data_IF_056904817230
#
_entry.id   IF_056904817230
#
_cell.length_a   1.000
_cell.length_b   1.000
_cell.length_c   1.000
_cell.angle_alpha   90.00
_cell.angle_beta   90.00
_cell.angle_gamma   90.00
#
_symmetry.space_group_name_H-M   'P 1'
#
loop_
_entity.id
_entity.type
_entity.pdbx_description
1 polymer ?
#
# COMPACT_ATOMS: atom_id res chain seq x y z
N UNK A 1 33.43 -32.86 -40.80
CA UNK A 1 32.27 -32.18 -39.98
C UNK A 1 30.97 -31.95 -41.41
N UNK A 2 30.27 -32.99 -41.23
CA UNK A 2 29.21 -32.47 -42.26
C UNK A 2 28.15 -31.92 -42.18
N UNK A 3 27.69 -31.26 -43.40
CA UNK A 3 26.78 -30.47 -43.60
C UNK A 3 25.56 -30.45 -42.70
N UNK A 4 25.17 -31.64 -42.43
CA UNK A 4 24.14 -32.23 -41.97
C UNK A 4 24.16 -32.05 -40.25
N UNK A 5 25.47 -32.02 -39.50
CA UNK A 5 25.32 -31.72 -37.95
C UNK A 5 25.71 -30.19 -37.48
N UNK A 6 25.73 -29.42 -38.83
CA UNK A 6 25.39 -27.70 -38.76
C UNK A 6 23.77 -27.91 -38.68
N UNK A 7 23.24 -28.25 -39.33
CA UNK A 7 21.53 -27.93 -39.22
C UNK A 7 20.81 -28.58 -38.05
N UNK A 8 21.99 -30.08 -37.09
CA UNK A 8 21.05 -30.17 -36.10
C UNK A 8 20.81 -30.03 -35.01
N UNK A 9 22.01 -28.95 -34.80
CA UNK A 9 22.43 -27.78 -33.72
C UNK A 9 22.10 -26.46 -34.07
N UNK A 10 21.07 -26.21 -34.75
CA UNK A 10 19.98 -24.60 -34.99
C UNK A 10 19.73 -24.73 -33.38
N UNK A 11 19.47 -23.83 -32.69
CA UNK A 11 18.03 -24.20 -31.41
C UNK A 11 16.96 -24.04 -32.48
N UNK A 12 16.01 -24.43 -32.00
CA UNK A 12 14.68 -25.11 -32.71
C UNK A 12 13.91 -23.30 -32.39
N UNK A 13 13.14 -22.77 -33.25
CA UNK A 13 12.68 -21.37 -33.15
C UNK A 13 11.77 -21.95 -31.80
N UNK A 14 11.20 -22.78 -31.97
CA UNK A 14 10.48 -23.06 -30.32
C UNK A 14 11.30 -23.60 -28.66
N UNK A 15 12.68 -23.69 -29.14
CA UNK A 15 13.18 -23.60 -27.54
C UNK A 15 13.88 -22.30 -27.28
N UNK A 16 14.27 -21.14 -28.44
CA UNK A 16 14.02 -19.66 -28.12
C UNK A 16 12.82 -19.44 -27.82
N UNK A 17 11.87 -19.83 -28.33
CA UNK A 17 10.64 -18.85 -28.13
C UNK A 17 10.11 -19.14 -26.80
N UNK A 18 10.67 -20.85 -26.00
CA UNK A 18 10.08 -21.10 -24.53
C UNK A 18 11.16 -20.63 -23.66
N UNK A 19 12.35 -20.25 -24.03
CA UNK A 19 13.32 -19.53 -23.22
C UNK A 19 12.71 -18.20 -23.21
N UNK A 20 12.63 -17.46 -23.76
CA UNK A 20 12.13 -16.23 -23.88
C UNK A 20 11.38 -15.82 -23.03
N UNK A 21 9.81 -17.05 -23.51
CA UNK A 21 8.62 -17.04 -22.73
C UNK A 21 8.97 -17.10 -21.26
N UNK A 22 9.68 -17.99 -21.08
CA UNK A 22 9.96 -18.52 -19.19
C UNK A 22 10.73 -17.42 -18.84
N UNK A 23 11.57 -16.46 -19.65
CA UNK A 23 12.30 -15.16 -19.01
C UNK A 23 11.05 -14.39 -18.65
N UNK A 24 10.64 -13.72 -19.96
CA UNK A 24 9.22 -12.65 -20.01
C UNK A 24 8.32 -13.35 -18.62
N UNK A 25 8.08 -14.44 -18.31
CA UNK A 25 7.29 -15.03 -17.24
C UNK A 25 7.87 -14.80 -15.97
N UNK A 26 9.14 -14.38 -15.62
CA UNK A 26 10.33 -14.42 -14.75
C UNK A 26 9.91 -12.97 -13.99
N UNK A 27 10.01 -12.26 -14.87
CA UNK A 27 10.20 -10.63 -15.07
C UNK A 27 8.96 -9.64 -15.39
N UNK A 28 7.47 -10.14 -15.37
CA UNK A 28 6.67 -9.60 -15.95
C UNK A 28 5.66 -8.86 -14.76
N UNK A 29 6.62 -9.57 -13.45
CA UNK A 29 6.04 -8.62 -12.22
C UNK A 29 6.58 -6.77 -12.14
N UNK A 30 8.03 -6.62 -13.28
CA UNK A 30 8.37 -5.51 -12.90
C UNK A 30 7.57 -4.48 -14.16
N UNK A 31 6.68 -5.00 -15.32
CA UNK A 31 6.12 -3.96 -15.95
C UNK A 31 4.42 -3.80 -15.24
N UNK A 32 4.36 -4.83 -14.43
CA UNK A 32 3.13 -4.68 -13.67
C UNK A 32 3.25 -3.09 -12.80
N UNK A 33 4.47 -3.44 -11.48
CA UNK A 33 4.44 -2.54 -10.75
C UNK A 33 4.82 -1.07 -11.89
N UNK A 34 5.38 -0.90 -13.31
CA UNK A 34 5.28 0.23 -14.06
C UNK A 34 4.25 0.64 -14.51
N UNK A 35 3.24 0.05 -14.34
CA UNK A 35 1.43 -0.03 -14.81
C UNK A 35 0.81 0.46 -13.66
N UNK A 36 1.24 0.14 -12.57
CA UNK A 36 0.89 0.11 -11.12
C UNK A 36 1.43 1.97 -10.79
N UNK A 37 2.70 2.25 -11.03
CA UNK A 37 2.79 3.80 -11.12
C UNK A 37 2.03 4.46 -11.74
N UNK A 38 2.36 3.81 -13.04
CA UNK A 38 1.20 4.89 -14.24
C UNK A 38 -0.18 4.94 -13.37
N UNK A 39 -0.87 4.36 -13.11
CA UNK A 39 -1.82 4.08 -12.15
C UNK A 39 -2.23 5.21 -11.24
N UNK A 40 -1.07 5.16 -10.34
CA UNK A 40 -0.93 6.29 -9.47
C UNK A 40 -0.74 7.80 -9.96
N UNK A 41 0.05 8.32 -10.89
CA UNK A 41 -0.09 8.90 -11.48
C UNK A 41 -1.34 9.44 -12.34
N UNK A 42 -1.94 8.74 -12.76
CA UNK A 42 -3.50 9.09 -13.85
C UNK A 42 -4.33 9.78 -12.44
N UNK A 43 -4.74 8.57 -12.02
CA UNK A 43 -4.96 8.80 -10.24
C UNK A 43 -4.91 10.42 -9.39
N UNK A 44 -3.42 10.66 -9.77
CA UNK A 44 -3.24 12.10 -8.97
C UNK A 44 -3.60 13.24 -9.73
N UNK A 45 -3.68 12.68 -11.25
CA UNK A 45 -3.65 13.69 -12.44
C UNK A 45 -5.38 14.02 -12.24
N UNK A 46 -6.47 13.18 -12.25
CA UNK A 46 -7.61 13.18 -12.23
C UNK A 46 -8.05 13.95 -10.88
N UNK A 47 -7.60 13.42 -9.45
CA UNK A 47 -7.96 14.26 -8.58
C UNK A 47 -7.83 15.66 -8.85
N UNK A 48 -6.39 16.16 -8.84
CA UNK A 48 -6.14 17.22 -9.20
C UNK A 48 -7.20 18.20 -9.98
N UNK A 49 -7.15 17.79 -11.23
CA UNK A 49 -8.23 18.26 -12.53
C UNK A 49 -9.31 18.34 -11.28
N UNK A 50 -10.20 18.00 -11.03
CA UNK A 50 -11.21 17.97 -10.24
C UNK A 50 -11.45 18.84 -8.73
N UNK A 51 -10.43 18.75 -8.18
CA UNK A 51 -10.40 19.75 -6.50
C UNK A 51 -9.26 20.91 -6.94
N UNK A 52 -8.52 21.33 -7.76
CA UNK A 52 -7.77 22.32 -8.03
C UNK A 52 -8.43 23.47 -8.08
N UNK A 53 -9.41 23.62 -8.78
CA UNK A 53 -10.51 24.70 -9.46
C UNK A 53 -11.05 24.71 -7.97
N UNK A 54 -12.13 23.89 -7.13
CA UNK A 54 -12.88 24.17 -6.20
C UNK A 54 -11.78 24.68 -5.05
N UNK A 55 -10.69 24.08 -4.86
CA UNK A 55 -9.87 24.21 -3.73
C UNK A 55 -9.53 25.77 -4.01
N UNK A 56 -9.01 26.38 -5.13
CA UNK A 56 -8.77 27.71 -5.35
C UNK A 56 -10.02 28.68 -5.18
N UNK A 57 -11.49 27.99 -5.40
CA UNK A 57 -12.56 28.85 -5.15
C UNK A 57 -12.97 29.07 -3.58
N UNK A 58 -12.60 28.00 -3.02
CA UNK A 58 -12.57 27.47 -1.68
C UNK A 58 -11.92 29.28 -0.82
N UNK A 59 -10.72 28.98 -1.14
CA UNK A 59 -9.53 29.71 -0.60
C UNK A 59 -9.70 30.99 -1.09
N UNK A 60 -10.16 31.73 -1.91
CA UNK A 60 -10.64 32.57 -2.33
C UNK A 60 -11.87 33.49 -1.81
N UNK A 61 -12.84 32.39 -1.66
CA UNK A 61 -14.37 32.97 -0.60
C UNK A 61 -14.06 33.10 0.29
N UNK A 62 -12.34 32.39 1.08
CA UNK A 62 -12.52 32.58 2.64
C UNK A 62 -11.34 33.79 2.68
N UNK A 63 -10.54 34.29 2.06
CA UNK A 63 -10.13 35.42 2.38
C UNK A 63 -10.89 36.38 1.69
N UNK A 64 -11.79 36.90 1.05
CA UNK A 64 -12.74 37.46 0.87
C UNK A 64 -13.84 37.59 1.85
N UNK A 65 -14.31 36.65 2.44
CA UNK A 65 -15.10 36.41 3.36
C UNK A 65 -14.85 36.99 4.63
N UNK A 66 -13.30 36.57 5.35
CA UNK A 66 -12.63 37.41 6.19
C UNK A 66 -12.65 38.50 6.21
N UNK A 67 -12.02 39.15 4.86
CA UNK A 67 -11.86 40.56 5.31
C UNK A 67 -13.15 41.57 4.88
N UNK A 68 -14.31 40.43 4.83
CA UNK A 68 -15.41 41.37 4.75
C UNK A 68 -15.86 41.74 6.31
N UNK A 69 -15.99 39.89 6.95
CA UNK A 69 -16.06 39.61 8.31
C UNK A 69 -15.27 40.69 9.10
N UNK A 70 -14.13 40.80 9.41
CA UNK A 70 -13.54 42.19 9.76
C UNK A 70 -14.10 43.34 9.78
N UNK A 71 -14.14 43.94 8.59
CA UNK A 71 -14.32 45.40 8.64
C UNK A 71 -16.01 45.45 8.98
N UNK A 72 -16.75 44.68 8.91
CA UNK A 72 -17.90 44.42 9.54
C UNK A 72 -17.86 44.23 11.04
N UNK A 73 -17.47 43.52 11.67
CA UNK A 73 -16.90 43.45 12.84
C UNK A 73 -16.06 44.82 13.38
N UNK A 74 -15.23 45.51 12.62
CA UNK A 74 -14.62 46.78 13.25
C UNK A 74 -15.92 47.77 13.26
N UNK A 75 -16.69 47.88 12.25
CA UNK A 75 -17.80 48.86 12.15
C UNK A 75 -18.71 48.21 13.12
N UNK A 76 -18.88 47.21 13.87
CA UNK A 76 -19.96 46.91 14.60
C UNK A 76 -19.36 47.37 16.13
N UNK A 77 -18.20 46.91 16.27
CA UNK A 77 -16.95 47.45 17.30
C UNK A 77 -17.23 49.06 17.62
N UNK A 78 -16.61 49.59 16.84
CA UNK A 78 -16.75 51.35 16.49
C UNK A 78 -18.35 51.72 16.85
N UNK A 79 -19.61 50.99 16.40
CA UNK A 79 -20.58 51.66 16.44
C UNK A 79 -21.07 51.77 17.74
N UNK A 80 -20.92 50.80 18.32
CA UNK A 80 -21.26 50.46 19.28
C UNK A 80 -20.71 51.33 20.63
N UNK A 81 -19.21 51.63 20.26
CA UNK A 81 -18.30 52.43 21.35
C UNK A 81 -18.78 54.15 21.19
N UNK A 82 -18.96 54.19 20.16
CA UNK A 82 -19.63 56.17 19.95
C UNK A 82 -20.97 56.10 20.43
N UNK A 83 -21.87 54.85 20.16
CA UNK A 83 -23.13 55.27 20.35
C UNK A 83 -23.29 55.10 22.33
N UNK A 84 -22.77 54.25 22.81
CA UNK A 84 -22.50 54.10 24.35
C UNK A 84 -22.13 55.25 25.09
N UNK A 85 -21.45 55.78 24.33
CA UNK A 85 -20.77 56.62 25.38
C UNK A 85 -21.57 58.34 25.65
N UNK A 86 -22.63 58.33 26.61
CA UNK A 86 -23.84 58.95 26.37
C UNK A 86 -23.70 60.33 27.12
N UNK A 87 -22.12 60.77 27.73
CA UNK A 87 -21.75 62.02 28.00
C UNK A 87 -20.60 62.54 27.57
N UNK A 88 -20.11 62.03 25.94
CA UNK A 88 -19.27 62.48 24.87
C UNK A 88 -19.68 62.77 23.56
N UNK A 89 -19.90 64.08 23.40
CA UNK A 89 -20.31 64.61 21.95
C UNK A 89 -18.79 64.78 21.13
N UNK A 90 -18.48 63.19 20.86
CA UNK A 90 -17.54 63.17 20.07
C UNK A 90 -17.84 63.46 18.99
N UNK A 91 -17.72 64.83 18.13
CA UNK A 91 -17.88 64.82 16.72
C UNK A 91 -17.15 64.60 15.81
N UNK A 92 -17.01 63.03 16.02
CA UNK A 92 -16.25 62.24 14.84
C UNK A 92 -16.33 62.33 13.67
N UNK A 93 -15.53 63.26 12.67
CA UNK A 93 -15.60 63.22 11.92
C UNK A 93 -15.28 62.56 11.25
N UNK A 94 -15.89 61.82 9.44
CA UNK A 94 -16.20 60.56 9.41
C UNK A 94 -14.82 60.30 8.64
N UNK A 95 -13.57 61.18 8.38
CA UNK A 95 -12.19 60.39 8.12
C UNK A 95 -11.58 59.87 9.55
N UNK A 96 -12.19 60.50 10.83
CA UNK A 96 -11.44 60.23 12.20
C UNK A 96 -12.28 58.69 12.08
N UNK A 97 -13.40 58.45 11.86
CA UNK A 97 -13.97 57.32 12.49
C UNK A 97 -13.89 55.83 11.23
N UNK A 98 -13.11 56.12 9.91
CA UNK A 98 -11.97 55.36 9.10
C UNK A 98 -11.00 55.01 9.65
N UNK A 99 -10.17 56.36 9.87
CA UNK A 99 -8.88 55.65 10.62
C UNK A 99 -9.34 54.90 11.99
N UNK A 100 -9.92 54.74 12.91
CA UNK A 100 -10.29 53.92 14.00
C UNK A 100 -10.37 52.65 13.07
N UNK A 101 -11.68 52.60 12.58
CA UNK A 101 -12.10 51.26 12.03
C UNK A 101 -10.77 50.44 11.33
N UNK A 102 -9.92 51.26 10.52
CA UNK A 102 -8.70 50.78 10.01
C UNK A 102 -7.82 50.54 11.07
N UNK A 103 -7.12 50.86 12.05
CA UNK A 103 -6.56 50.56 13.38
C UNK A 103 -7.23 49.31 14.29
N UNK A 104 -8.46 49.36 14.29
CA UNK A 104 -9.42 47.85 14.66
C UNK A 104 -8.83 46.90 13.66
N UNK A 105 -9.07 47.07 12.35
CA UNK A 105 -8.80 45.92 11.60
C UNK A 105 -7.15 45.44 11.36
N UNK A 106 -6.65 46.25 11.97
CA UNK A 106 -5.05 45.89 11.89
C UNK A 106 -5.34 44.77 13.47
N UNK A 107 -5.52 45.18 14.33
CA UNK A 107 -5.46 45.02 16.17
C UNK A 107 -6.21 43.37 15.59
N UNK A 108 -7.60 43.57 14.90
CA UNK A 108 -8.25 41.99 14.85
C UNK A 108 -7.32 41.02 13.86
N UNK A 109 -6.63 41.13 13.02
CA UNK A 109 -6.13 40.89 11.98
C UNK A 109 -4.63 40.29 12.83
N UNK A 110 -4.20 40.84 13.85
CA UNK A 110 -2.76 40.61 14.34
C UNK A 110 -3.26 39.67 15.63
N UNK A 111 -4.77 39.74 16.45
CA UNK A 111 -5.00 38.93 16.97
C UNK A 111 -5.41 37.18 16.27
N UNK A 112 -6.34 38.01 15.19
CA UNK A 112 -6.01 36.41 14.46
C UNK A 112 -5.05 35.73 14.04
N UNK A 113 -3.65 36.48 13.98
CA UNK A 113 -2.43 35.53 13.69
C UNK A 113 -1.92 35.02 15.20
N UNK A 114 -2.31 35.21 16.18
CA UNK A 114 -2.26 34.69 17.32
C UNK A 114 -3.48 32.91 17.42
N UNK A 115 -4.36 32.80 16.94
CA UNK A 115 -5.12 32.11 17.25
C UNK A 115 -4.93 31.03 16.10
N UNK A 116 -4.94 29.61 16.73
CA UNK A 116 -4.30 28.31 15.58
C UNK A 116 -6.01 27.93 15.13
N UNK A 117 -6.08 29.18 14.29
CA UNK A 117 -7.43 28.81 13.04
C UNK A 117 -7.12 27.96 11.66
N UNK A 118 -8.03 26.87 11.51
CA UNK A 118 -7.74 26.51 10.57
C UNK A 118 -7.78 27.25 9.19
N UNK A 119 -6.48 27.16 8.54
CA UNK A 119 -6.78 28.57 7.18
C UNK A 119 -6.59 27.68 6.36
N UNK A 120 -7.70 27.34 5.11
CA UNK A 120 -7.74 26.36 3.75
C UNK A 120 -6.10 27.05 3.04
N UNK A 121 -5.71 26.29 2.99
CA UNK A 121 -4.13 26.71 1.82
C UNK A 121 -4.38 26.48 0.46
N UNK A 122 -4.25 27.53 -0.28
CA UNK A 122 -3.82 27.19 -2.08
C UNK A 122 -3.19 25.77 -2.36
N UNK A 123 -2.33 25.67 -1.57
CA UNK A 123 -1.18 24.22 -1.94
C UNK A 123 -1.89 22.75 -1.53
N UNK A 124 -3.19 22.81 -0.77
CA UNK A 124 -3.70 21.31 -0.73
C UNK A 124 -4.25 20.36 -1.51
N UNK A 125 -4.30 21.06 -2.90
CA UNK A 125 -3.85 20.07 -3.95
C UNK A 125 -2.96 20.37 -4.94
N UNK A 126 -2.10 20.39 -3.97
CA UNK A 126 -0.55 20.38 -5.47
C UNK A 126 -0.60 18.56 -6.11
N UNK A 127 0.23 18.77 -7.12
CA UNK A 127 0.97 16.91 -7.64
C UNK A 127 0.75 16.59 -6.82
N UNK A 128 2.05 16.63 -6.03
CA UNK A 128 2.64 15.40 -4.76
C UNK A 128 1.56 15.19 -3.87
N UNK A 129 0.28 16.37 -3.66
CA UNK A 129 -0.30 15.95 -2.54
C UNK A 129 -1.87 15.16 -3.42
N UNK A 130 -1.65 15.02 -4.31
CA UNK A 130 -2.74 14.27 -5.19
C UNK A 130 -2.08 13.31 -4.94
N UNK A 131 -0.88 12.95 -5.28
CA UNK A 131 0.33 11.60 -5.60
C UNK A 131 0.17 10.95 -4.36
N UNK A 132 0.47 11.25 -3.38
CA UNK A 132 0.48 11.03 -1.81
C UNK A 132 -1.20 10.48 -1.57
N UNK A 133 -1.88 11.23 -1.89
CA UNK A 133 -3.61 11.11 -1.80
C UNK A 133 -3.94 9.43 -2.60
N UNK A 134 -3.63 9.63 -3.48
CA UNK A 134 -4.04 8.69 -4.71
C UNK A 134 -3.29 7.17 -3.93
N UNK A 135 -1.93 7.42 -3.68
CA UNK A 135 -0.67 5.89 -2.97
C UNK A 135 -1.59 5.62 -1.85
N UNK A 136 -2.11 6.57 -0.65
CA UNK A 136 -2.93 6.36 0.09
C UNK A 136 -4.07 5.70 0.17
N UNK A 137 -5.31 5.91 -0.85
CA UNK A 137 -6.05 5.11 -1.05
C UNK A 137 -5.80 3.69 -1.65
N UNK A 138 -4.77 3.54 -2.49
CA UNK A 138 -4.29 1.60 -2.86
C UNK A 138 -3.40 1.25 -1.57
N UNK A 139 -2.89 2.13 -0.58
CA UNK A 139 -2.85 1.20 0.29
C UNK A 139 -3.57 0.88 1.30
N UNK A 140 -4.69 1.53 1.40
CA UNK A 140 -6.19 1.45 2.71
C UNK A 140 -5.93 2.21 3.24
N UNK A 141 -4.54 2.88 3.45
CA UNK A 141 -4.71 3.67 4.86
C UNK A 141 -5.66 4.44 4.46
N UNK A 142 -5.66 5.53 3.70
CA UNK A 142 -6.63 6.77 3.51
C UNK A 142 -5.83 8.08 4.10
N UNK A 143 -6.34 9.03 3.73
CA UNK A 143 -5.73 10.34 3.74
C UNK A 143 -6.54 11.23 4.75
N UNK A 144 -7.87 10.67 5.28
CA UNK A 144 -8.83 10.91 6.31
C UNK A 144 -9.51 12.15 6.46
N UNK A 145 -8.29 13.42 7.33
CA UNK A 145 -8.65 14.81 7.18
C UNK A 145 -8.81 14.94 5.80
N UNK A 146 -7.68 14.97 4.42
CA UNK A 146 -8.16 15.11 3.10
C UNK A 146 -8.48 14.64 2.57
N UNK A 147 -9.85 14.93 1.58
CA UNK A 147 -10.57 14.20 0.81
C UNK A 147 -11.16 14.84 -0.22
N UNK A 148 -11.87 14.67 -1.35
CA UNK A 148 -12.32 15.42 -2.44
C UNK A 148 -13.90 15.96 -2.02
N UNK A 149 -13.78 17.58 -2.12
CA UNK A 149 -15.15 17.93 -1.60
C UNK A 149 -16.41 18.17 -2.94
N UNK A 150 -15.30 17.64 -4.25
CA UNK A 150 -16.09 17.83 -5.10
C UNK A 150 -17.07 16.43 -5.61
N UNK A 151 -17.88 16.27 -6.16
CA UNK A 151 -18.90 15.26 -6.40
C UNK A 151 -17.72 14.34 -7.68
N UNK A 152 -17.58 14.86 -8.45
CA UNK A 152 -16.19 14.20 -9.29
C UNK A 152 -15.39 13.65 -8.82
N UNK A 153 -14.54 14.38 -7.88
CA UNK A 153 -13.35 13.66 -6.82
C UNK A 153 -14.03 12.18 -5.97
N UNK A 154 -15.27 12.63 -5.15
CA UNK A 154 -15.57 11.37 -4.89
C UNK A 154 -16.42 10.28 -5.84
N UNK A 155 -17.12 10.49 -6.98
CA UNK A 155 -17.19 9.34 -7.91
C UNK A 155 -15.68 8.83 -8.26
N UNK A 156 -15.09 9.50 -8.89
CA UNK A 156 -13.49 8.77 -8.94
C UNK A 156 -12.63 8.63 -8.15
N UNK A 157 -12.98 8.63 -6.98
CA UNK A 157 -12.54 8.04 -5.48
C UNK A 157 -12.80 6.52 -5.36
N UNK A 158 -13.92 6.48 -5.64
CA UNK A 158 -15.09 5.51 -5.38
C UNK A 158 -14.33 4.15 -6.57
N UNK A 159 -14.53 4.98 -7.93
CA UNK A 159 -14.13 4.09 -8.54
C UNK A 159 -12.70 3.66 -8.74
N UNK A 160 -11.95 4.56 -8.32
CA UNK A 160 -10.08 4.31 -8.22
C UNK A 160 -10.53 3.15 -7.23
N UNK A 161 -10.71 3.51 -6.22
CA UNK A 161 -10.53 2.26 -5.19
C UNK A 161 -10.60 1.13 -5.39
N UNK A 162 -12.26 0.56 -6.14
CA UNK A 162 -12.35 -0.83 -6.27
C UNK A 162 -12.10 -1.40 -7.16
N UNK A 163 -11.15 -0.68 -8.28
CA UNK A 163 -10.13 -1.57 -9.14
C UNK A 163 -8.63 -1.32 -8.59
N UNK A 164 -8.55 0.06 -8.29
CA UNK A 164 -7.31 -0.29 -7.98
C UNK A 164 -6.27 -0.72 -6.49
N UNK A 165 -7.28 -0.79 -5.42
CA UNK A 165 -6.73 -1.92 -4.32
C UNK A 165 -6.61 -3.19 -4.69
N UNK A 166 -7.45 -3.82 -5.11
CA UNK A 166 -6.78 -5.42 -5.98
C UNK A 166 -5.98 -5.65 -7.02
N UNK A 167 -5.81 -4.51 -7.78
CA UNK A 167 -4.50 -4.53 -8.68
C UNK A 167 -3.53 -4.13 -7.76
N UNK A 168 -3.20 -3.25 -6.67
CA UNK A 168 -2.11 -2.95 -5.43
C UNK A 168 -1.92 -4.03 -5.20
N UNK A 169 -2.50 -4.77 -3.99
CA UNK A 169 -2.58 -5.79 -3.43
C UNK A 169 -2.04 -7.09 -4.06
N UNK A 170 -2.97 -7.26 -5.60
CA UNK A 170 -2.49 -8.50 -6.76
C UNK A 170 -0.96 -8.38 -6.95
N UNK A 171 -0.44 -7.32 -7.37
CA UNK A 171 0.88 -6.72 -8.06
C UNK A 171 1.87 -6.71 -7.36
N UNK A 172 1.78 -7.00 -5.25
CA UNK A 172 2.42 -7.36 -4.77
C UNK A 172 2.85 -8.19 -4.37
N UNK A 173 1.42 -8.91 -4.24
CA UNK A 173 1.78 -10.52 -4.05
C UNK A 173 2.06 -11.45 -5.18
N UNK A 174 1.83 -11.16 -6.62
CA UNK A 174 2.58 -11.71 -7.74
C UNK A 174 4.11 -11.14 -7.37
N UNK A 175 4.91 -9.94 -7.54
CA UNK A 175 6.16 -9.43 -7.26
C UNK A 175 6.72 -10.48 -6.07
N UNK A 176 6.24 -10.70 -4.74
CA UNK A 176 6.79 -11.30 -3.93
C UNK A 176 7.08 -12.59 -4.11
N UNK A 177 5.97 -13.59 -5.33
CA UNK A 177 5.75 -14.85 -5.13
C UNK A 177 6.90 -15.43 -6.07
N UNK A 178 6.74 -14.26 -7.31
CA UNK A 178 7.90 -14.89 -8.51
C UNK A 178 9.04 -14.37 -8.47
N UNK A 179 9.85 -13.14 -7.74
CA UNK A 179 10.63 -12.74 -7.65
C UNK A 179 11.34 -12.98 -6.41
N UNK A 180 10.57 -12.99 -5.32
CA UNK A 180 11.50 -12.81 -3.94
C UNK A 180 11.93 -14.32 -3.40
N UNK A 181 10.48 -15.16 -3.46
CA UNK A 181 10.28 -16.44 -3.12
C UNK A 181 11.39 -17.61 -3.67
N UNK A 182 11.92 -17.58 -4.97
CA UNK A 182 12.62 -18.27 -5.85
C UNK A 182 14.03 -17.98 -5.10
N UNK A 183 14.24 -17.26 -4.99
CA UNK A 183 15.84 -16.20 -4.37
C UNK A 183 16.01 -17.23 -3.18
N UNK A 184 14.93 -17.90 -2.43
CA UNK A 184 15.50 -18.04 -0.95
C UNK A 184 14.77 -19.60 -0.83
N UNK A 185 14.78 -20.34 -1.80
CA UNK A 185 14.59 -21.70 -2.06
C UNK A 185 15.60 -22.69 -0.92
N UNK A 186 15.42 -23.12 0.16
CA UNK A 186 16.30 -23.59 1.12
C UNK A 186 15.14 -24.91 1.04
N UNK A 187 15.96 -26.51 0.89
CA UNK A 187 15.49 -27.55 1.03
C UNK A 187 14.80 -28.16 2.98
N UNK A 188 15.84 -27.51 3.70
CA UNK A 188 16.15 -28.25 5.04
C UNK A 188 15.12 -27.15 5.99
N UNK A 189 14.24 -27.63 7.11
CA UNK A 189 12.98 -27.23 7.77
C UNK A 189 13.61 -26.02 8.41
N UNK A 190 15.13 -26.76 9.24
CA UNK A 190 15.10 -26.04 10.65
C UNK A 190 15.83 -24.38 9.45
N UNK A 191 16.47 -24.47 8.48
CA UNK A 191 16.96 -23.52 8.29
C UNK A 191 15.78 -22.49 7.09
N UNK A 192 14.35 -23.09 6.94
CA UNK A 192 13.33 -22.27 6.50
C UNK A 192 12.34 -21.66 8.11
N UNK A 193 13.12 -22.28 9.18
CA UNK A 193 12.87 -21.35 10.51
C UNK A 193 13.29 -20.24 10.55
N UNK A 194 14.73 -20.56 10.70
CA UNK A 194 15.93 -19.39 10.80
C UNK A 194 15.76 -18.35 10.24
N UNK A 195 14.86 -18.58 8.63
CA UNK A 195 14.94 -17.69 7.51
C UNK A 195 13.41 -16.95 7.82
N UNK A 196 13.03 -17.31 8.59
CA UNK A 196 11.30 -16.62 9.08
C UNK A 196 11.44 -15.53 9.86
N UNK A 197 12.64 -16.50 10.66
CA UNK A 197 13.12 -15.46 12.29
C UNK A 197 13.78 -14.32 11.76
N UNK A 198 14.60 -14.27 10.84
CA UNK A 198 15.77 -13.38 10.11
C UNK A 198 15.14 -12.37 9.53
N UNK A 199 13.53 -12.51 8.29
CA UNK A 199 13.11 -11.84 7.80
C UNK A 199 11.56 -11.07 8.69
N UNK A 200 11.15 -11.56 9.75
CA UNK A 200 10.95 -10.96 11.14
C UNK A 200 11.43 -10.07 11.53
N UNK A 201 12.94 -10.26 12.16
CA UNK A 201 13.06 -9.52 12.80
C UNK A 201 14.42 -8.60 11.61
N UNK A 202 14.19 -8.45 10.28
CA UNK A 202 14.26 -7.31 9.25
C UNK A 202 13.10 -6.45 9.37
N UNK A 203 12.16 -6.93 9.00
CA UNK A 203 10.91 -6.04 9.12
C UNK A 203 10.67 -5.24 10.33
N UNK A 204 10.89 -6.13 11.93
CA UNK A 204 10.73 -4.94 12.98
C UNK A 204 12.22 -3.80 12.82
N UNK A 205 12.92 -4.14 12.33
CA UNK A 205 14.49 -3.05 12.21
C UNK A 205 13.77 -2.13 11.40
N UNK A 206 12.91 -2.62 10.27
CA UNK A 206 12.81 -1.84 9.22
C UNK A 206 11.80 -0.37 9.61
N UNK A 207 10.39 -1.23 10.70
CA UNK A 207 9.30 -0.29 11.37
C UNK A 207 10.37 0.82 12.38
N UNK A 208 11.52 0.32 12.55
CA UNK A 208 12.31 1.26 13.42
C UNK A 208 13.00 2.40 12.90
N UNK A 209 13.44 1.70 11.35
CA UNK A 209 14.15 2.76 10.68
C UNK A 209 13.11 4.21 10.19
N UNK A 210 11.80 3.77 9.68
CA UNK A 210 11.07 4.87 9.70
C UNK A 210 10.56 5.33 10.57
N UNK A 211 10.07 4.70 12.26
CA UNK A 211 9.67 5.88 13.52
C UNK A 211 11.22 6.92 13.56
N UNK A 212 12.74 6.15 13.43
CA UNK A 212 13.59 7.33 13.72
C UNK A 212 13.46 8.26 12.51
N UNK A 213 13.53 7.97 11.30
CA UNK A 213 13.13 8.94 10.26
C UNK A 213 12.15 10.13 10.35
N UNK A 214 10.94 9.53 11.41
CA UNK A 214 10.13 10.63 11.24
C UNK A 214 10.27 10.65 12.25
N UNK A 215 10.87 10.53 13.54
CA UNK A 215 10.93 11.32 14.91
C UNK A 215 12.23 12.74 14.12
N UNK A 216 12.99 12.33 13.57
CA UNK A 216 14.00 13.68 13.27
C UNK A 216 13.30 14.35 12.06
N UNK A 217 12.17 13.89 11.42
CA UNK A 217 12.51 15.00 9.72
C UNK A 217 10.72 15.27 9.90
N UNK A 218 10.08 15.08 10.94
CA UNK A 218 8.76 15.07 11.12
C UNK A 218 7.54 15.56 12.42
N UNK A 219 7.88 14.51 13.27
CA UNK A 219 7.47 14.10 14.13
C UNK A 219 8.25 14.43 15.70
N UNK A 220 9.05 15.84 15.78
CA UNK A 220 9.87 15.60 16.67
C UNK A 220 9.58 16.22 18.64
N UNK A 221 8.66 16.17 18.60
CA UNK A 221 7.84 16.54 20.00
C UNK A 221 7.76 15.16 20.81
N UNK A 222 7.82 13.80 20.29
CA UNK A 222 7.31 12.72 21.04
C UNK A 222 8.25 11.28 19.84
N UNK A 223 9.25 10.58 20.13
CA UNK A 223 9.53 9.63 19.70
C UNK A 223 8.27 8.26 19.84
N UNK A 224 7.38 8.63 20.60
CA UNK A 224 5.94 7.42 20.71
C UNK A 224 5.39 7.72 19.54
N UNK A 225 4.86 9.14 18.80
CA UNK A 225 4.39 9.11 18.02
C UNK A 225 4.89 8.82 16.98
N UNK A 226 6.02 8.72 16.39
CA UNK A 226 6.84 8.64 15.50
C UNK A 226 6.65 6.91 15.32
N UNK A 227 7.22 6.01 16.33
CA UNK A 227 7.15 4.74 16.61
C UNK A 227 5.32 4.35 16.27
N UNK A 228 4.41 4.74 16.69
CA UNK A 228 3.12 4.37 16.91
C UNK A 228 3.09 5.02 15.24
N UNK A 229 3.06 5.80 14.59
CA UNK A 229 2.51 6.26 13.31
C UNK A 229 3.45 5.29 11.94
N UNK A 230 4.52 4.52 12.50
CA UNK A 230 5.61 3.51 11.60
C UNK A 230 4.70 2.79 11.47
N UNK A 231 4.47 2.07 12.92
CA UNK A 231 3.72 0.72 13.53
C UNK A 231 2.66 0.73 12.55
N UNK A 232 1.90 1.49 12.84
CA UNK A 232 0.47 1.67 12.42
C UNK A 232 0.07 1.55 10.86
N UNK A 233 1.01 2.54 10.09
CA UNK A 233 1.36 3.03 8.81
C UNK A 233 1.79 1.30 7.95
N UNK A 234 2.79 0.87 8.90
CA UNK A 234 3.17 -0.65 8.30
C UNK A 234 2.43 -1.63 8.04
N UNK A 235 1.17 -1.15 8.68
CA UNK A 235 -0.20 -2.34 8.80
C UNK A 235 -1.43 -1.71 8.20
N UNK A 236 -1.40 -0.70 7.24
CA UNK A 236 -1.94 -0.21 6.46
C UNK A 236 -3.04 0.91 7.69
N UNK A 237 -3.11 0.88 8.95
CA UNK A 237 -3.92 1.50 9.60
C UNK A 237 -3.17 3.25 9.60
N UNK A 238 -4.52 3.98 9.64
CA UNK A 238 -4.14 5.43 9.56
C UNK A 238 -4.51 6.13 11.21
N UNK A 239 -3.37 6.84 11.44
CA UNK A 239 -3.28 7.37 12.53
C UNK A 239 -3.31 9.34 12.43
N UNK A 240 -4.18 9.79 13.51
CA UNK A 240 -4.51 11.12 13.30
C UNK A 240 -2.97 12.12 13.11
N UNK A 241 -1.62 11.39 13.40
CA UNK A 241 -0.55 12.46 13.37
C UNK A 241 -0.08 11.99 11.59
N UNK A 242 0.00 11.14 11.23
CA UNK A 242 -0.26 11.12 9.51
C UNK A 242 -0.57 12.31 8.82
N UNK A 243 -1.97 12.35 9.32
CA UNK A 243 -2.34 14.07 9.05
C UNK A 243 -2.02 15.31 8.91
N UNK A 244 -0.80 14.83 10.30
CA UNK A 244 0.40 16.19 10.17
C UNK A 244 1.33 16.24 9.45
N UNK A 245 1.85 15.18 8.93
CA UNK A 245 2.59 15.16 8.20
C UNK A 245 2.74 16.60 7.09
N UNK A 246 4.08 16.74 6.66
CA UNK A 246 4.27 17.54 5.35
C UNK A 246 4.23 16.69 4.10
N UNK A 247 4.54 17.12 2.85
CA UNK A 247 3.99 16.56 1.51
C UNK A 247 5.51 15.60 1.65
N UNK A 248 6.63 15.84 1.95
CA UNK A 248 7.71 14.90 1.57
C UNK A 248 7.96 13.35 2.74
N UNK A 249 7.64 14.17 4.54
CA UNK A 249 7.65 12.75 4.54
C UNK A 249 6.61 11.80 4.68
N UNK A 250 5.15 12.64 4.18
CA UNK A 250 3.92 11.72 3.95
C UNK A 250 4.31 11.30 2.68
N UNK A 251 5.24 11.14 1.85
CA UNK A 251 5.33 9.74 1.01
C UNK A 251 6.55 9.63 1.32
N UNK A 252 7.36 9.83 2.03
CA UNK A 252 8.26 8.84 2.54
C UNK A 252 7.80 7.14 3.55
N UNK A 253 6.92 7.78 4.68
CA UNK A 253 5.79 6.83 4.72
C UNK A 253 5.17 6.00 3.85
N UNK A 254 4.32 6.54 3.22
CA UNK A 254 3.89 5.41 2.06
C UNK A 254 4.68 4.84 1.24
N UNK A 255 5.43 5.67 1.14
CA UNK A 255 6.91 4.48 0.17
C UNK A 255 7.60 3.27 1.47
N UNK A 256 7.59 3.88 2.61
CA UNK A 256 7.67 2.89 3.53
C UNK A 256 7.06 1.55 4.00
N UNK A 257 5.32 2.18 3.72
CA UNK A 257 4.54 1.27 3.93
C UNK A 257 4.20 -0.11 2.88
N UNK A 258 4.78 0.52 2.21
CA UNK A 258 4.74 -0.59 0.46
C UNK A 258 5.49 -1.30 0.96
N UNK A 259 7.03 -1.00 1.48
CA UNK A 259 8.08 -1.83 1.41
C UNK A 259 7.84 -2.57 2.97
N UNK A 260 7.15 -2.27 3.72
CA UNK A 260 6.85 -2.86 4.94
C UNK A 260 5.68 -4.24 4.78
N UNK A 261 4.63 -3.51 3.47
CA UNK A 261 3.26 -4.63 3.04
C UNK A 261 4.21 -5.57 2.37
N UNK A 262 4.99 -5.77 1.40
CA UNK A 262 6.01 -6.79 0.70
C UNK A 262 6.95 -7.74 2.34
N UNK A 263 7.50 -7.00 2.91
CA UNK A 263 8.38 -7.66 3.84
C UNK A 263 7.00 -8.44 4.50
N UNK A 264 6.39 -8.31 4.94
CA UNK A 264 4.65 -8.66 5.49
C UNK A 264 4.18 -10.01 4.90
N UNK A 265 3.53 -9.63 3.67
CA UNK A 265 3.60 -10.84 2.77
C UNK A 265 4.59 -11.68 2.57
N UNK A 266 5.77 -11.21 2.64
CA UNK A 266 6.83 -12.52 2.05
C UNK A 266 7.25 -13.42 3.72
N UNK A 267 6.73 -12.77 5.04
CA UNK A 267 7.23 -13.18 5.80
C UNK A 267 5.85 -14.29 5.92
N UNK A 268 4.60 -14.02 5.65
CA UNK A 268 3.59 -14.56 5.56
C UNK A 268 3.43 -15.74 4.68
N UNK A 269 4.18 -15.92 3.35
CA UNK A 269 3.92 -16.69 2.50
C UNK A 269 5.39 -17.74 2.95
N UNK A 270 6.20 -17.34 3.60
CA UNK A 270 7.34 -18.44 4.04
C UNK A 270 6.62 -19.05 5.51
N UNK A 271 5.77 -18.65 5.94
CA UNK A 271 5.03 -19.34 7.00
C UNK A 271 4.28 -20.08 6.71
N UNK A 272 3.58 -19.71 5.58
CA UNK A 272 2.44 -21.05 4.70
C UNK A 272 3.53 -22.28 4.56
N UNK A 273 4.38 -22.04 3.61
CA UNK A 273 5.38 -23.16 2.86
C UNK A 273 5.77 -23.77 4.18
N UNK A 274 6.36 -23.42 5.15
CA UNK A 274 6.75 -24.61 6.50
C UNK A 274 5.23 -25.43 7.20
N UNK A 275 4.38 -24.40 6.79
CA UNK A 275 3.05 -25.22 7.43
C UNK A 275 2.05 -25.99 6.41
N UNK A 276 2.53 -25.96 5.19
CA UNK A 276 2.05 -26.34 4.19
C UNK A 276 2.74 -27.83 3.56
N UNK A 277 4.01 -28.57 4.36
CA UNK A 277 4.54 -29.13 3.81
C UNK A 277 4.88 -30.12 5.10
N UNK A 278 4.73 -29.37 6.59
CA UNK A 278 3.71 -30.55 7.75
C UNK A 278 2.11 -31.02 7.55
N UNK A 279 1.68 -30.30 7.24
CA UNK A 279 0.78 -31.00 6.69
C UNK A 279 0.56 -31.94 5.51
N UNK A 280 1.06 -32.14 4.51
CA UNK A 280 1.20 -33.44 3.60
C UNK A 280 1.92 -34.33 4.07
N UNK A 281 2.99 -34.20 5.23
CA UNK A 281 3.66 -35.22 6.08
C UNK A 281 2.32 -35.89 7.04
N UNK A 282 1.56 -35.24 7.17
CA UNK A 282 0.28 -35.41 8.33
C UNK A 282 -0.68 -36.45 7.79
N UNK A 283 -0.42 -36.57 6.34
CA UNK A 283 -2.18 -36.69 6.01
C UNK A 283 -1.85 -38.38 6.29
N UNK A 284 -3.08 -39.01 7.12
CA UNK A 284 -3.11 -40.54 7.31
C UNK A 284 -3.33 -41.13 5.45
N UNK A 285 -1.94 -41.67 4.77
CA UNK A 285 -2.78 -42.67 3.29
C UNK A 285 -3.63 -43.20 3.58
N UNK A 286 -4.88 -42.36 3.30
CA UNK A 286 -6.07 -43.07 2.83
C UNK A 286 -5.89 -44.11 1.77
N UNK A 287 -5.42 -45.61 1.78
CA UNK A 287 -5.57 -46.82 1.14
C UNK A 287 -6.83 -46.39 0.92
N UNK A 288 -6.59 -45.96 -0.90
CA UNK A 288 -7.78 -46.21 -1.82
C UNK A 288 -8.09 -47.24 -1.73
N UNK A 289 -8.59 -48.15 -1.39
CA UNK A 289 -9.26 -49.42 -1.66
C UNK A 289 -9.73 -49.58 -2.86
N UNK A 290 -8.88 -50.40 -3.76
CA UNK A 290 -9.02 -50.62 -5.71
C UNK A 290 -10.22 -51.50 -5.43
N UNK A 291 -11.71 -50.90 -5.69
CA UNK A 291 -12.60 -51.52 -6.14
C UNK A 291 -12.45 -51.18 -7.94
N UNK A 292 -11.60 -51.96 -8.40
CA UNK A 292 -11.62 -52.16 -9.72
C UNK A 292 -11.79 -53.44 -10.03
N UNK A 293 -13.16 -53.25 -10.93
CA UNK A 293 -13.56 -54.33 -11.51
C UNK A 293 -12.79 -55.35 -12.45
N UNK A 294 -12.70 -56.53 -12.39
CA UNK A 294 -11.82 -57.43 -13.69
C UNK A 294 -12.22 -57.15 -14.71
N UNK A 295 -11.12 -56.72 -15.50
CA UNK A 295 -10.79 -57.33 -16.78
C UNK A 295 -9.81 -58.15 -16.82
N UNK A 296 -9.66 -58.74 -17.51
CA UNK A 296 -8.77 -59.95 -17.94
C UNK A 296 -7.50 -59.26 -18.81
N UNK A 297 -6.32 -59.71 -18.44
CA UNK A 297 -5.25 -59.71 -19.22
C UNK A 297 -4.05 -59.63 -18.45
N UNK A 298 -3.56 -60.83 -17.60
CA UNK A 298 -1.78 -61.19 -17.98
C UNK A 298 -1.91 -62.21 -17.20
N UNK A 299 -1.17 -63.74 -17.16
CA UNK A 299 -1.14 -64.94 -16.55
C UNK A 299 -0.17 -64.61 -15.21
N UNK A 300 -0.71 -65.58 -14.11
CA UNK A 300 0.20 -65.33 -13.41
C UNK A 300 1.66 -66.10 -13.65
N UNK A 301 2.65 -65.99 -13.31
CA UNK A 301 3.68 -66.77 -13.57
C UNK A 301 4.24 -67.29 -12.31
N UNK A 302 3.94 -69.35 -12.39
CA UNK A 302 4.29 -69.97 -12.02
C UNK A 302 5.37 -70.27 -12.18
N UNK A 303 6.44 -70.50 -11.01
CA UNK A 303 7.98 -71.06 -10.81
C UNK A 303 7.47 -72.46 -10.77
N UNK A 304 8.05 -73.59 -11.76
CA UNK A 304 8.38 -74.35 -11.69
C UNK A 304 10.30 -74.97 -11.24
N UNK A 305 9.78 -75.53 -9.93
CA UNK A 305 11.07 -76.28 -9.23
C UNK A 305 10.92 -77.83 -9.87
N UNK A 306 11.54 -78.05 -10.70
CA UNK A 306 12.37 -79.59 -11.18
C UNK A 306 12.89 -79.60 -10.13
N UNK A 307 12.51 -80.67 -9.18
CA UNK A 307 13.40 -81.74 -8.57
C UNK A 307 13.65 -83.29 -9.26
N UNK A 308 14.84 -83.21 -9.16
CA UNK A 308 15.67 -84.43 -10.23
C UNK A 308 15.23 -85.56 -10.48
N UNK A 309 13.70 -85.71 -9.78
CA UNK A 309 12.89 -87.09 -10.31
C UNK A 309 11.90 -87.43 -10.59
N UNK A 310 11.31 -85.82 -11.35
CA UNK A 310 10.38 -85.71 -12.38
C UNK A 310 8.89 -85.83 -12.33
N UNK A 311 8.94 -85.66 -10.86
CA UNK A 311 7.47 -85.05 -10.44
C UNK A 311 7.11 -83.85 -9.37
N UNK A 312 6.38 -82.95 -10.61
CA UNK A 312 6.05 -81.30 -9.91
C UNK A 312 4.80 -81.60 -9.24
N UNK A 313 4.84 -80.88 -7.91
CA UNK A 313 3.67 -80.44 -7.45
C UNK A 313 3.92 -78.81 -6.85
N UNK A 314 2.64 -78.22 -6.86
CA UNK A 314 2.64 -76.75 -7.00
C UNK A 314 2.30 -76.84 -5.34
N UNK A 315 3.02 -76.22 -4.70
CA UNK A 315 2.95 -75.70 -3.15
C UNK A 315 2.42 -74.29 -3.29
N UNK A 316 1.22 -74.44 -2.63
CA UNK A 316 0.71 -72.55 -2.09
C UNK A 316 1.33 -72.14 -0.87
N UNK A 317 1.47 -71.26 -1.01
CA UNK A 317 2.24 -70.36 0.23
C UNK A 317 0.87 -69.89 1.77
N UNK A 318 1.05 -70.45 2.05
CA UNK A 318 0.12 -69.84 3.63
C UNK A 318 0.29 -68.28 3.57
N UNK A 319 -0.07 -67.54 3.66
CA UNK A 319 0.51 -66.13 4.14
C UNK A 319 0.33 -66.35 5.96
N UNK A 320 1.27 -65.78 6.34
CA UNK A 320 1.29 -65.30 7.37
C UNK A 320 2.33 -63.75 7.87
#
# INVERSE_FOLDING_TARGET
MSIADRFRNRPQVGDIMDWVWKKFCRFYPIPLVALLVIYVVLGAAGFLCFESDHQENVVRKWHLNQAVNRRQQARQISTRIFNDTKNLLIIIDRDQTERVQGLLVNSLSQYEGHLDLHIPKRDEWDFLHSVNYAWSLLLTIGHGLKGPQTTGGQVLAFFYCIFGVPFFFGTIAIFVHELLLPLVRVDQTKKKIALVLLAALLYVIWILLIAVYLHSYALPKSFWESLYTATMSALTIQTPYFNKLPQYPAFAVLAGSTVSVVLALFVLLLIAGVYGEKSCHNRPVKMRDEAESPKSNDLPKFTVIVDEAGDSKLADMDDE
#
